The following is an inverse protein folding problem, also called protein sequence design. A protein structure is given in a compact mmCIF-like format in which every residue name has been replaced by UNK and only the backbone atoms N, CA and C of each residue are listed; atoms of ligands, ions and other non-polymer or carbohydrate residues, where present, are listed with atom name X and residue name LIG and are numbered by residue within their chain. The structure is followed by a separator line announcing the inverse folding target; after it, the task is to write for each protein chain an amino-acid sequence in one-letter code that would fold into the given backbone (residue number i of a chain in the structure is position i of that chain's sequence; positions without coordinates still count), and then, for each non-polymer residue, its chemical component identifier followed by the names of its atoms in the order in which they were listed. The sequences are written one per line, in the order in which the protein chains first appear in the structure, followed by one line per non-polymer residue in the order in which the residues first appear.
data_IF_736249654242
#
_entry.id   IF_736249654242
#
_cell.length_a   1.000
_cell.length_b   1.000
_cell.length_c   1.000
_cell.angle_alpha   90.00
_cell.angle_beta   90.00
_cell.angle_gamma   90.00
#
_symmetry.space_group_name_H-M   'P 1'
#
loop_
_entity.id
_entity.type
_entity.pdbx_description
1 polymer ?
#
# COMPACT_ATOMS: atom_id res chain seq x y z
N UNK A 1 -16.65 20.15 13.78
CA UNK A 1 -15.26 20.60 13.78
C UNK A 1 -14.78 19.18 14.39
N UNK A 2 -13.54 18.89 13.33
CA UNK A 2 -12.46 17.82 13.23
C UNK A 2 -12.38 17.32 14.59
N UNK A 3 -12.66 16.22 15.26
CA UNK A 3 -12.01 15.44 16.54
C UNK A 3 -10.83 14.81 16.23
N UNK A 4 -9.74 15.65 15.51
CA UNK A 4 -9.02 14.74 15.02
C UNK A 4 -7.68 14.94 16.24
N UNK A 5 -7.48 15.86 17.26
CA UNK A 5 -7.18 15.73 18.42
C UNK A 5 -8.15 16.37 19.84
N UNK A 6 -8.08 15.13 20.72
CA UNK A 6 -8.90 15.33 21.89
C UNK A 6 -8.34 16.50 22.77
N UNK A 7 -9.40 17.22 23.53
CA UNK A 7 -8.71 18.28 24.43
C UNK A 7 -7.62 17.96 25.77
N UNK A 8 -6.53 17.70 25.12
CA UNK A 8 -5.27 16.99 26.17
C UNK A 8 -5.36 18.08 27.46
N UNK A 9 -5.60 19.21 27.81
CA UNK A 9 -5.65 20.11 28.66
C UNK A 9 -6.53 19.85 30.21
N UNK A 10 -7.94 19.03 29.40
CA UNK A 10 -8.43 18.74 30.24
C UNK A 10 -8.62 17.11 30.96
N UNK A 11 -7.28 16.16 30.70
CA UNK A 11 -7.14 15.46 31.08
C UNK A 11 -5.90 15.12 31.93
N UNK A 12 -6.22 14.47 32.98
CA UNK A 12 -5.22 13.93 34.36
C UNK A 12 -4.32 13.20 33.88
N UNK A 13 -3.26 13.41 34.22
CA UNK A 13 -1.50 12.61 34.14
C UNK A 13 -1.58 11.39 33.80
N UNK A 14 -2.89 10.20 34.55
CA UNK A 14 -3.30 8.98 34.39
C UNK A 14 -3.77 8.35 33.42
N UNK A 15 -4.63 9.46 33.06
CA UNK A 15 -6.14 9.53 31.68
C UNK A 15 -5.14 9.66 30.30
N UNK A 16 -3.94 11.20 30.61
CA UNK A 16 -3.23 10.81 29.60
C UNK A 16 -2.13 9.88 29.52
N UNK A 17 -1.55 9.11 30.33
CA UNK A 17 -0.96 7.78 30.32
C UNK A 17 -1.43 6.73 29.56
N UNK A 18 -2.81 6.72 29.95
CA UNK A 18 -3.82 5.64 29.60
C UNK A 18 -4.09 5.60 28.04
N UNK A 19 -4.31 7.05 27.56
CA UNK A 19 -4.45 7.21 26.11
C UNK A 19 -3.12 7.22 25.83
N UNK A 20 -2.13 7.03 25.78
CA UNK A 20 -0.86 7.03 24.97
C UNK A 20 -0.55 5.65 25.14
N UNK A 21 -0.95 5.22 26.08
CA UNK A 21 -1.09 3.54 25.87
C UNK A 21 -1.44 2.79 25.16
N UNK A 22 -2.43 3.22 25.08
CA UNK A 22 -3.50 2.69 24.03
C UNK A 22 -3.51 3.37 22.22
N UNK A 23 -2.93 4.57 22.25
CA UNK A 23 -2.57 4.58 21.02
C UNK A 23 -1.05 3.91 20.34
N UNK A 24 -0.40 3.73 21.38
CA UNK A 24 0.57 3.31 21.15
C UNK A 24 0.38 1.56 21.08
N UNK A 25 -0.49 0.66 21.43
CA UNK A 25 -0.81 -0.31 21.27
C UNK A 25 -1.75 -0.83 19.94
N UNK A 26 -2.63 0.56 19.95
CA UNK A 26 -3.46 0.59 18.42
C UNK A 26 -2.31 0.82 16.83
N UNK A 27 -1.22 1.81 17.00
CA UNK A 27 -0.18 2.04 16.32
C UNK A 27 0.46 0.74 16.00
N UNK A 28 0.79 0.20 16.70
CA UNK A 28 1.64 -1.36 17.24
C UNK A 28 0.83 -2.09 15.90
N UNK A 29 -0.25 -2.35 16.34
CA UNK A 29 -1.26 -3.34 15.32
C UNK A 29 -1.25 -2.82 13.79
N UNK A 30 -1.68 -1.80 13.96
CA UNK A 30 -1.79 -1.09 12.54
C UNK A 30 -0.31 -1.46 11.52
N UNK A 31 0.97 -1.20 12.70
CA UNK A 31 2.55 -1.36 11.79
C UNK A 31 2.82 -3.10 11.35
N UNK A 32 2.38 -4.16 12.27
CA UNK A 32 2.24 -5.25 12.31
C UNK A 32 1.53 -5.89 11.07
N UNK A 33 0.33 -4.88 10.70
CA UNK A 33 -0.27 -5.36 9.54
C UNK A 33 -0.09 -5.07 8.21
N UNK A 34 0.87 -3.73 8.60
CA UNK A 34 0.94 -3.23 7.42
C UNK A 34 2.40 -4.17 7.29
N UNK A 35 3.51 -3.94 8.06
CA UNK A 35 4.84 -5.17 7.29
C UNK A 35 4.23 -6.21 7.02
N UNK A 36 3.28 -6.95 7.63
CA UNK A 36 2.91 -8.29 6.95
C UNK A 36 2.10 -8.01 5.21
N UNK A 37 1.74 -7.06 4.75
CA UNK A 37 1.18 -6.79 3.91
C UNK A 37 2.29 -6.12 2.78
N UNK A 38 3.21 -5.39 3.80
CA UNK A 38 4.14 -5.28 2.77
C UNK A 38 5.33 -6.29 2.16
N UNK A 39 5.56 -7.29 3.10
CA UNK A 39 6.01 -8.57 3.00
C UNK A 39 5.33 -9.54 1.95
N UNK A 40 3.86 -9.33 1.48
CA UNK A 40 3.64 -10.34 0.95
C UNK A 40 3.31 -9.53 -0.57
N UNK A 41 3.59 -7.97 -0.92
CA UNK A 41 3.93 -7.67 -2.14
C UNK A 41 5.21 -8.00 -2.20
N UNK A 42 5.96 -7.99 -1.54
CA UNK A 42 7.43 -7.93 -2.13
C UNK A 42 7.70 -9.89 -2.68
N UNK A 43 7.51 -10.59 -2.00
CA UNK A 43 7.54 -11.87 -2.27
C UNK A 43 6.66 -12.08 -3.85
N UNK A 44 5.64 -11.43 -3.80
CA UNK A 44 4.81 -11.31 -5.04
C UNK A 44 5.67 -10.36 -6.37
N UNK A 45 6.36 -9.20 -5.83
CA UNK A 45 7.30 -8.56 -6.47
C UNK A 45 8.50 -9.32 -7.10
N UNK A 46 9.06 -10.12 -6.21
CA UNK A 46 10.04 -10.86 -6.67
C UNK A 46 9.69 -11.81 -7.70
N UNK A 47 9.12 -12.31 -7.22
CA UNK A 47 8.10 -13.77 -7.95
C UNK A 47 8.33 -13.25 -9.77
N UNK A 48 7.24 -12.16 -9.19
CA UNK A 48 7.32 -11.50 -10.74
C UNK A 48 8.55 -10.68 -11.47
N UNK A 49 9.09 -10.24 -11.10
CA UNK A 49 10.63 -9.72 -11.91
C UNK A 49 11.34 -11.21 -11.96
N UNK A 50 11.16 -12.57 -11.28
CA UNK A 50 11.79 -13.80 -11.79
C UNK A 50 11.22 -13.92 -13.19
N UNK A 51 9.49 -14.57 -13.18
CA UNK A 51 9.17 -14.60 -14.77
C UNK A 51 9.33 -13.78 -15.57
N UNK A 52 9.60 -12.10 -15.27
CA UNK A 52 10.15 -11.31 -16.38
C UNK A 52 11.42 -11.59 -17.00
N UNK A 53 12.40 -11.67 -16.16
CA UNK A 53 13.34 -12.43 -16.27
C UNK A 53 13.48 -13.74 -17.47
N UNK A 54 12.52 -14.96 -16.72
CA UNK A 54 12.84 -15.94 -17.51
C UNK A 54 12.41 -15.62 -18.77
N UNK A 55 10.80 -15.10 -18.99
CA UNK A 55 10.28 -14.83 -20.48
C UNK A 55 11.73 -14.34 -21.40
N UNK A 56 12.74 -12.89 -20.83
CA UNK A 56 13.30 -12.81 -21.74
C UNK A 56 14.23 -13.51 -22.02
N UNK A 57 14.67 -14.51 -21.25
CA UNK A 57 16.07 -15.17 -21.51
C UNK A 57 15.49 -16.70 -22.66
N UNK A 58 13.87 -16.59 -22.90
CA UNK A 58 13.66 -17.50 -23.48
C UNK A 58 13.23 -17.12 -24.88
N UNK A 59 13.81 -15.69 -25.09
CA UNK A 59 13.63 -14.86 -26.08
C UNK A 59 11.96 -14.37 -26.43
N UNK A 60 10.56 -14.41 -25.28
CA UNK A 60 9.45 -13.42 -24.75
C UNK A 60 9.88 -12.27 -24.91
N UNK A 61 9.19 -11.01 -25.74
CA UNK A 61 8.99 -9.98 -24.96
C UNK A 61 8.59 -9.62 -23.55
N UNK A 62 9.16 -8.78 -22.94
CA UNK A 62 8.56 -8.54 -21.51
C UNK A 62 7.77 -7.27 -21.35
N UNK A 63 8.02 -6.35 -22.46
CA UNK A 63 7.36 -5.46 -22.97
C UNK A 63 6.68 -5.57 -24.28
N UNK A 64 5.16 -5.59 -24.26
CA UNK A 64 4.40 -5.34 -25.40
C UNK A 64 4.48 -4.47 -25.87
N UNK A 65 3.52 -4.10 -27.24
CA UNK A 65 3.00 -2.44 -27.70
C UNK A 65 1.71 -2.59 -26.96
N UNK A 66 0.93 -3.49 -26.51
CA UNK A 66 0.19 -2.92 -25.51
C UNK A 66 0.31 -2.26 -24.14
N UNK A 67 1.11 -2.65 -23.69
CA UNK A 67 2.07 -2.34 -22.42
C UNK A 67 2.28 -1.37 -22.91
N UNK A 68 3.02 -0.38 -23.92
CA UNK A 68 3.35 1.13 -24.29
C UNK A 68 2.25 1.91 -24.35
N UNK A 69 1.12 1.60 -25.26
CA UNK A 69 -0.44 2.02 -25.25
C UNK A 69 -0.92 2.50 -23.78
N UNK A 70 -0.74 1.17 -23.25
CA UNK A 70 -1.85 1.69 -21.90
C UNK A 70 -1.06 2.38 -20.49
N UNK A 71 0.09 2.63 -20.76
CA UNK A 71 1.58 3.80 -19.98
C UNK A 71 0.91 4.60 -20.90
N UNK A 72 0.81 4.82 -21.77
CA UNK A 72 0.80 6.14 -22.45
C UNK A 72 -0.55 7.03 -22.25
N UNK A 73 -1.64 5.99 -21.76
CA UNK A 73 -2.99 6.74 -21.15
C UNK A 73 -3.08 7.00 -19.60
N UNK A 74 -2.15 6.34 -18.91
CA UNK A 74 -1.44 6.52 -17.72
C UNK A 74 -1.24 7.78 -17.65
N UNK A 75 -0.28 8.08 -18.16
CA UNK A 75 0.51 9.34 -18.50
C UNK A 75 -0.17 10.39 -19.01
N UNK A 76 -0.98 10.22 -20.10
CA UNK A 76 -2.02 11.40 -20.15
C UNK A 76 -3.19 11.49 -19.74
N UNK A 77 -3.11 10.75 -18.58
CA UNK A 77 -4.45 10.95 -17.28
C UNK A 77 -5.94 10.11 -17.93
N UNK A 78 -5.47 9.70 -18.78
CA UNK A 78 -6.81 8.94 -18.99
C UNK A 78 -6.85 7.22 -18.23
N UNK A 79 -7.14 7.38 -17.40
CA UNK A 79 -6.50 5.98 -16.65
C UNK A 79 -8.35 5.46 -17.04
N UNK A 80 -8.71 4.34 -17.37
CA UNK A 80 -9.73 3.77 -18.04
C UNK A 80 -10.22 3.26 -16.11
N UNK A 81 -11.68 3.85 -16.01
CA UNK A 81 -12.31 3.53 -13.85
C UNK A 81 -12.14 2.10 -14.23
N UNK A 82 -10.91 1.59 -13.83
CA UNK A 82 -11.31 0.30 -12.98
C UNK A 82 -12.81 -0.52 -12.86
N UNK A 83 -12.91 -1.12 -13.95
CA UNK A 83 -13.96 -2.30 -13.66
C UNK A 83 -14.35 -2.52 -12.26
N UNK A 84 -15.12 -2.11 -11.19
CA UNK A 84 -16.18 -2.48 -10.39
C UNK A 84 -16.61 -3.82 -10.71
N UNK A 85 -15.85 -5.03 -10.77
CA UNK A 85 -16.77 -6.04 -11.11
C UNK A 85 -17.07 -6.84 -9.82
N UNK A 86 -18.30 -6.83 -10.16
CA UNK A 86 -18.97 -7.24 -8.38
C UNK A 86 -18.82 -8.36 -7.67
#
# INVERSE_FOLDING_TARGET
MDDTFPDLGSLSDQELKDLIQQLTEEEMEVSYRRRILHGKIDILRAELVNRLRKKHEGGEEVITGADVEKLTDILAGRVPAAADEQ
#
